data_IF_301246560026
#
_entry.id   IF_301246560026
#
_cell.length_a   1.000
_cell.length_b   1.000
_cell.length_c   1.000
_cell.angle_alpha   90.00
_cell.angle_beta   90.00
_cell.angle_gamma   90.00
#
_symmetry.space_group_name_H-M   'P 1'
#
loop_
_entity.id
_entity.type
_entity.pdbx_description
1 polymer ?
#
# COMPACT_ATOMS: atom_id res chain seq x y z
N UNK A 1 11.05 -58.91 0.07
CA UNK A 1 11.52 -58.22 1.58
C UNK A 1 11.19 -56.72 1.37
N UNK A 2 10.16 -56.20 1.42
CA UNK A 2 9.75 -55.60 3.30
C UNK A 2 10.55 -55.25 3.15
N UNK A 3 10.36 -53.75 3.46
CA UNK A 3 10.17 -52.95 5.00
C UNK A 3 9.81 -51.20 4.65
N UNK A 4 8.36 -51.58 5.24
CA UNK A 4 7.61 -50.69 5.59
C UNK A 4 8.45 -49.69 7.08
N UNK A 5 8.44 -48.56 7.02
CA UNK A 5 8.55 -47.66 8.12
C UNK A 5 7.33 -46.48 8.40
N UNK A 6 6.03 -47.44 9.62
CA UNK A 6 5.49 -46.50 10.07
C UNK A 6 6.28 -45.64 11.64
N UNK A 7 6.16 -44.17 11.60
CA UNK A 7 6.22 -43.91 13.01
C UNK A 7 5.93 -42.60 12.62
N UNK A 8 4.51 -42.29 13.25
CA UNK A 8 3.99 -41.61 14.57
C UNK A 8 3.90 -40.45 14.76
N UNK A 9 2.44 -39.88 14.61
CA UNK A 9 2.31 -38.34 14.62
C UNK A 9 2.16 -37.93 16.00
N UNK A 10 3.02 -36.87 16.72
CA UNK A 10 2.55 -36.54 18.28
C UNK A 10 1.84 -35.14 18.10
N UNK A 11 0.46 -35.64 18.74
CA UNK A 11 -0.50 -34.66 18.99
C UNK A 11 0.14 -33.92 20.63
N UNK A 12 0.25 -32.67 20.34
CA UNK A 12 0.56 -32.00 21.38
C UNK A 12 -0.81 -30.90 21.99
N UNK A 13 -1.25 -31.32 22.70
CA UNK A 13 -2.78 -30.16 23.11
C UNK A 13 -1.99 -29.48 24.38
N UNK A 14 -1.95 -28.25 24.41
CA UNK A 14 -1.39 -27.19 24.90
C UNK A 14 -2.49 -26.65 25.54
N UNK A 15 -3.21 -26.78 26.80
CA UNK A 15 -4.48 -26.39 27.89
C UNK A 15 -3.67 -24.88 28.08
N UNK A 16 -4.51 -23.98 27.09
CA UNK A 16 -4.26 -22.56 28.39
C UNK A 16 -5.31 -21.97 29.37
N UNK A 17 -4.57 -22.28 30.76
CA UNK A 17 -5.08 -21.60 31.46
C UNK A 17 -5.64 -20.58 31.47
N UNK A 18 -6.65 -20.42 31.86
CA UNK A 18 -7.78 -19.31 32.46
C UNK A 18 -6.87 -18.19 33.58
N UNK A 19 -6.05 -17.11 33.51
CA UNK A 19 -5.31 -16.31 34.71
C UNK A 19 -6.73 -15.45 35.24
N UNK A 20 -7.26 -15.62 36.67
CA UNK A 20 -8.27 -14.31 36.69
C UNK A 20 -7.82 -13.39 37.15
N UNK A 21 -8.68 -12.18 37.03
CA UNK A 21 -8.21 -11.02 37.17
C UNK A 21 -8.33 -10.74 38.49
N UNK A 22 -6.84 -9.57 38.56
CA UNK A 22 -6.82 -9.22 40.31
C UNK A 22 -7.86 -8.08 40.56
N UNK A 23 -8.64 -8.25 41.57
CA UNK A 23 -9.32 -7.45 42.39
C UNK A 23 -8.47 -6.00 43.08
N UNK A 24 -9.26 -4.91 42.18
CA UNK A 24 -8.48 -3.68 42.57
C UNK A 24 -9.20 -3.04 43.70
N UNK A 25 -8.18 -2.47 44.68
CA UNK A 25 -9.13 -2.03 45.65
C UNK A 25 -8.75 -0.39 45.66
N UNK A 26 -10.10 0.30 45.08
CA UNK A 26 -9.46 1.92 44.89
C UNK A 26 -9.91 2.18 46.57
N UNK A 27 -8.34 3.58 46.49
CA UNK A 27 -8.69 4.59 47.08
C UNK A 27 -7.88 5.54 46.92
N UNK A 28 -8.81 6.59 45.85
CA UNK A 28 -7.83 7.78 45.77
C UNK A 28 -8.82 8.64 45.20
N UNK A 29 -8.61 9.73 46.31
CA UNK A 29 -9.35 11.23 46.19
C UNK A 29 -9.17 12.24 45.27
N UNK A 30 -10.33 12.04 44.10
CA UNK A 30 -10.17 13.08 42.94
C UNK A 30 -10.92 13.96 43.01
N UNK A 31 -10.37 15.01 43.05
CA UNK A 31 -10.56 16.78 43.18
C UNK A 31 -11.70 16.60 41.84
N UNK A 32 -12.32 17.51 41.66
CA UNK A 32 -13.03 17.70 40.27
C UNK A 32 -12.33 18.57 39.21
N UNK A 33 -12.62 17.82 38.66
CA UNK A 33 -11.63 18.50 37.44
C UNK A 33 -12.68 19.29 36.32
N UNK A 34 -12.46 20.68 36.43
CA UNK A 34 -13.31 21.57 35.79
C UNK A 34 -13.53 21.13 34.39
N UNK A 35 -15.07 20.53 33.97
CA UNK A 35 -15.08 20.15 32.54
C UNK A 35 -15.24 20.93 31.36
N UNK A 36 -13.70 21.39 30.70
CA UNK A 36 -13.66 22.09 29.40
C UNK A 36 -14.46 21.01 28.58
N UNK A 37 -15.62 21.58 27.89
CA UNK A 37 -16.43 20.85 26.60
C UNK A 37 -15.51 21.29 25.64
N UNK A 38 -14.98 20.40 24.90
CA UNK A 38 -14.49 20.32 23.93
C UNK A 38 -15.09 20.05 22.92
N UNK A 39 -15.83 21.57 21.87
CA UNK A 39 -16.74 21.17 21.04
C UNK A 39 -16.34 20.58 19.60
N UNK A 40 -16.54 18.74 19.92
CA UNK A 40 -15.97 17.61 18.96
C UNK A 40 -16.75 18.33 17.40
N UNK A 41 -15.97 19.33 16.64
CA UNK A 41 -16.36 19.38 15.10
C UNK A 41 -16.30 18.58 14.56
N UNK A 42 -17.70 17.75 14.08
CA UNK A 42 -17.54 16.85 12.97
C UNK A 42 -16.98 16.97 11.92
N UNK A 43 -15.63 16.89 11.50
CA UNK A 43 -14.82 17.20 10.57
C UNK A 43 -14.98 16.10 9.19
N UNK A 44 -16.56 16.43 8.54
CA UNK A 44 -16.48 15.76 7.51
C UNK A 44 -15.33 15.76 6.95
N UNK A 45 -14.74 14.16 6.35
CA UNK A 45 -13.81 14.26 5.57
C UNK A 45 -13.87 14.61 3.82
N UNK A 46 -13.15 15.40 3.90
CA UNK A 46 -13.10 15.56 2.02
C UNK A 46 -12.91 14.26 1.47
N UNK A 47 -14.15 14.42 0.34
CA UNK A 47 -14.04 13.28 -0.72
C UNK A 47 -12.77 12.76 -1.29
N UNK A 48 -12.53 11.69 -1.68
CA UNK A 48 -10.90 11.73 -2.12
C UNK A 48 -11.41 11.53 -3.43
N UNK A 49 -10.50 12.23 -4.50
CA UNK A 49 -11.28 12.62 -5.95
C UNK A 49 -11.51 10.87 -6.44
N UNK A 50 -12.24 10.81 -7.78
CA UNK A 50 -12.66 9.82 -8.86
C UNK A 50 -11.28 9.21 -9.40
N UNK A 51 -10.26 10.53 -9.72
CA UNK A 51 -9.31 10.30 -10.49
C UNK A 51 -7.60 11.44 -9.88
N UNK A 52 -6.74 10.62 -10.14
CA UNK A 52 -5.66 11.31 -9.99
C UNK A 52 -4.77 11.43 -10.92
N UNK A 53 -3.69 12.97 -11.41
CA UNK A 53 -3.27 12.67 -12.31
C UNK A 53 -1.84 13.19 -12.22
N UNK A 54 -1.14 11.76 -12.77
CA UNK A 54 0.29 12.09 -12.92
C UNK A 54 1.19 12.52 -13.66
N UNK A 55 2.06 13.44 -13.51
CA UNK A 55 2.59 14.23 -14.29
C UNK A 55 3.99 14.03 -14.68
N UNK A 56 4.87 13.20 -15.09
CA UNK A 56 6.03 13.23 -15.39
C UNK A 56 6.40 13.94 -16.35
N UNK A 57 7.63 13.92 -16.43
CA UNK A 57 8.66 15.00 -17.76
C UNK A 57 8.52 13.38 -18.67
N UNK A 58 8.44 14.27 -20.42
CA UNK A 58 8.86 13.40 -21.33
C UNK A 58 10.26 13.16 -21.56
N UNK A 59 10.98 12.55 -21.35
CA UNK A 59 12.84 12.56 -21.62
C UNK A 59 12.93 12.04 -23.00
N UNK A 60 14.22 12.28 -23.43
CA UNK A 60 14.74 11.11 -24.83
C UNK A 60 14.40 11.97 -25.99
N UNK A 61 13.49 12.90 -26.01
CA UNK A 61 13.27 13.76 -27.44
C UNK A 61 14.35 14.75 -27.18
N UNK A 62 14.61 16.06 -28.23
CA UNK A 62 15.61 17.15 -27.82
C UNK A 62 14.99 17.88 -27.04
N UNK A 63 13.81 17.85 -26.58
CA UNK A 63 13.47 18.90 -25.44
C UNK A 63 12.40 18.27 -24.43
N UNK A 64 12.75 17.84 -23.37
CA UNK A 64 11.70 17.54 -22.13
C UNK A 64 10.71 18.25 -22.29
N UNK A 65 9.29 17.44 -21.77
CA UNK A 65 8.01 18.13 -22.18
C UNK A 65 6.97 17.16 -21.37
N UNK A 66 6.38 17.90 -20.75
CA UNK A 66 5.53 17.48 -19.60
C UNK A 66 4.08 16.16 -19.96
N UNK A 67 4.27 14.97 -19.37
CA UNK A 67 3.46 14.11 -20.09
C UNK A 67 2.17 13.49 -18.97
N UNK A 68 0.71 13.84 -19.35
CA UNK A 68 -0.30 13.40 -17.89
C UNK A 68 -0.61 12.21 -18.88
N UNK A 69 -0.86 11.61 -17.23
CA UNK A 69 -1.76 10.29 -17.25
C UNK A 69 -2.65 10.57 -16.32
N UNK A 70 -3.99 10.19 -16.47
CA UNK A 70 -4.84 10.24 -15.96
C UNK A 70 -5.45 8.81 -15.25
N UNK A 71 -5.24 8.54 -13.90
CA UNK A 71 -5.18 7.24 -12.75
C UNK A 71 -6.61 7.23 -12.53
N UNK A 72 -7.78 6.01 -12.77
CA UNK A 72 -8.69 6.02 -11.47
C UNK A 72 -8.15 5.65 -10.24
N UNK A 73 -8.62 6.28 -9.35
CA UNK A 73 -8.53 5.71 -8.09
C UNK A 73 -9.18 4.65 -7.85
N UNK A 74 -10.21 3.87 -8.13
CA UNK A 74 -11.05 3.30 -8.10
C UNK A 74 -9.75 1.83 -8.52
N UNK A 75 -9.57 2.12 -9.68
CA UNK A 75 -9.08 1.28 -10.48
C UNK A 75 -7.40 1.23 -9.54
N UNK A 76 -7.26 1.65 -8.92
CA UNK A 76 -5.62 1.60 -8.58
C UNK A 76 -6.09 0.98 -7.21
N UNK A 77 -7.12 1.49 -6.22
CA UNK A 77 -7.06 0.48 -5.06
C UNK A 77 -7.39 -0.76 -5.26
N UNK A 78 -8.44 -1.50 -6.80
CA UNK A 78 -8.46 -2.71 -6.58
C UNK A 78 -7.24 -3.61 -6.82
N UNK A 79 -5.91 -2.56 -7.80
CA UNK A 79 -4.96 -2.91 -8.35
C UNK A 79 -4.25 -3.51 -6.92
N UNK A 80 -4.19 -2.69 -5.93
CA UNK A 80 -3.54 -3.18 -4.49
C UNK A 80 -4.67 -4.13 -3.81
N UNK A 81 -5.87 -4.02 -3.75
CA UNK A 81 -6.49 -5.38 -3.11
C UNK A 81 -6.56 -6.23 -3.70
N UNK A 82 -6.23 -6.60 -5.05
CA UNK A 82 -5.48 -7.43 -5.76
C UNK A 82 -3.72 -8.28 -5.49
N UNK A 83 -3.20 -7.20 -5.05
CA UNK A 83 -1.99 -7.56 -5.09
C UNK A 83 -1.38 -8.20 -3.90
N UNK A 84 -1.87 -7.41 -2.88
CA UNK A 84 -2.03 -7.87 -1.19
C UNK A 84 -0.41 -7.91 -1.19
N UNK A 85 0.02 -9.14 -0.45
CA UNK A 85 1.39 -8.78 0.67
C UNK A 85 2.26 -10.41 0.21
N UNK A 86 2.25 -10.60 -1.27
CA UNK A 86 2.47 -11.88 -1.47
C UNK A 86 4.34 -12.37 -1.40
N UNK A 87 4.71 -13.12 -0.62
CA UNK A 87 5.96 -13.30 -0.42
C UNK A 87 7.46 -12.82 -2.05
N UNK A 88 6.60 -13.38 -2.70
CA UNK A 88 6.86 -13.46 -4.50
C UNK A 88 6.18 -14.08 -5.32
N UNK A 89 6.50 -13.11 -6.23
CA UNK A 89 5.85 -13.18 -7.27
C UNK A 89 6.68 -13.46 -8.69
N UNK A 90 6.24 -14.06 -10.10
CA UNK A 90 6.78 -13.98 -11.36
C UNK A 90 6.96 -12.66 -12.07
N UNK A 91 5.99 -11.83 -11.46
CA UNK A 91 6.33 -10.27 -12.00
C UNK A 91 7.92 -10.15 -11.59
N UNK A 92 8.11 -10.18 -9.57
CA UNK A 92 8.68 -8.75 -9.08
C UNK A 92 7.85 -7.84 -8.41
N UNK A 93 6.72 -8.04 -8.37
CA UNK A 93 5.54 -7.40 -8.77
C UNK A 93 4.12 -7.71 -7.72
N UNK A 94 3.37 -7.06 -6.31
CA UNK A 94 3.85 -6.72 -5.57
C UNK A 94 5.52 -6.38 -5.13
N UNK A 95 5.91 -4.92 -4.50
CA UNK A 95 7.47 -5.39 -3.69
C UNK A 95 7.27 -4.12 -2.40
N UNK A 96 7.64 -4.45 -1.77
CA UNK A 96 7.91 -3.28 -0.61
C UNK A 96 8.86 -2.06 -1.42
N UNK A 97 7.72 -1.19 -0.92
CA UNK A 97 8.62 0.64 -0.95
C UNK A 97 8.78 1.12 0.30
N UNK A 98 10.44 1.40 0.13
CA UNK A 98 10.78 1.69 1.47
C UNK A 98 11.05 3.82 1.46
N UNK A 99 10.15 4.21 0.95
CA UNK A 99 10.12 5.91 1.30
C UNK A 99 11.30 6.38 0.52
N UNK A 100 12.12 6.26 -0.11
CA UNK A 100 13.24 6.60 -0.52
C UNK A 100 13.02 7.84 -1.38
N UNK A 101 12.05 7.91 -1.72
CA UNK A 101 11.80 9.53 -2.45
C UNK A 101 10.96 10.48 -1.19
N UNK A 102 11.06 10.10 -0.27
CA UNK A 102 10.26 11.15 0.96
C UNK A 102 9.04 11.32 0.64
N UNK A 103 7.92 10.41 -0.14
CA UNK A 103 6.62 11.24 -0.47
C UNK A 103 5.86 11.13 0.97
N UNK A 104 4.95 12.36 1.10
CA UNK A 104 3.87 12.15 1.88
C UNK A 104 2.61 11.94 1.34
N UNK A 105 2.12 11.07 1.76
CA UNK A 105 1.03 10.56 1.06
C UNK A 105 -0.66 11.06 1.82
N UNK A 106 0.00 11.93 3.13
CA UNK A 106 -1.19 12.54 3.67
C UNK A 106 -1.94 12.11 4.44
N UNK A 107 -1.80 10.67 4.89
CA UNK A 107 -2.22 9.59 5.59
C UNK A 107 -1.39 9.09 6.54
N UNK A 108 -2.13 9.00 8.15
CA UNK A 108 -1.04 8.93 9.16
C UNK A 108 -0.60 6.92 9.07
N UNK A 109 -1.22 6.42 8.63
CA UNK A 109 -0.67 4.82 8.42
C UNK A 109 0.11 4.61 7.13
N UNK A 110 0.19 5.65 6.17
CA UNK A 110 1.16 5.68 5.59
C UNK A 110 2.66 6.82 5.13
N UNK A 111 3.55 6.72 7.00
CA UNK A 111 4.07 7.55 7.41
C UNK A 111 5.39 6.91 6.86
N UNK A 112 6.54 6.99 6.80
CA UNK A 112 8.48 6.57 6.72
C UNK A 112 8.45 5.45 7.36
N UNK A 113 7.41 5.05 8.86
CA UNK A 113 7.70 4.00 9.45
C UNK A 113 6.59 2.56 8.97
N UNK A 114 5.63 2.82 8.18
CA UNK A 114 4.72 1.97 7.19
C UNK A 114 5.33 0.53 6.30
N UNK A 115 4.64 -0.29 6.77
CA UNK A 115 4.80 -1.66 5.87
C UNK A 115 4.10 -1.08 4.40
N UNK A 116 4.93 -0.27 3.82
CA UNK A 116 4.70 0.54 2.46
C UNK A 116 4.73 -1.05 1.31
N UNK A 117 3.67 -1.08 0.21
CA UNK A 117 3.91 -1.88 -0.56
C UNK A 117 3.42 -0.94 -2.25
N UNK A 118 3.93 -1.32 -3.22
CA UNK A 118 3.52 -0.74 -4.47
C UNK A 118 3.51 -1.56 -5.55
N UNK A 119 2.45 -1.21 -6.57
CA UNK A 119 2.36 -1.96 -7.72
C UNK A 119 1.96 -1.38 -8.27
N UNK A 120 2.38 -1.69 -9.85
CA UNK A 120 1.82 -1.24 -11.14
C UNK A 120 0.67 -1.43 -11.65
N UNK A 121 -0.13 -0.15 -11.82
CA UNK A 121 -1.43 0.47 -12.22
C UNK A 121 -1.24 1.09 -13.91
N UNK A 122 -2.53 0.89 -14.86
CA UNK A 122 -2.09 1.83 -16.08
C UNK A 122 -3.37 3.17 -15.70
N UNK A 123 -3.26 3.67 -16.86
CA UNK A 123 -3.78 5.05 -17.06
C UNK A 123 -4.98 4.36 -17.52
N UNK A 124 -6.30 5.26 -17.59
CA UNK A 124 -7.54 5.52 -18.01
C UNK A 124 -7.70 4.92 -19.38
N UNK A 125 -6.76 5.47 -20.28
CA UNK A 125 -6.85 4.94 -21.85
C UNK A 125 -6.45 3.50 -21.80
N UNK A 126 -5.47 3.03 -20.69
CA UNK A 126 -5.16 1.76 -21.32
C UNK A 126 -6.03 0.97 -20.76
N UNK A 127 -7.08 -0.16 -21.25
CA UNK A 127 -7.56 -1.23 -20.89
C UNK A 127 -6.79 -2.44 -19.99
N UNK A 128 -5.70 -2.27 -19.57
CA UNK A 128 -4.95 -3.30 -19.15
C UNK A 128 -4.88 -3.72 -17.53
N UNK A 129 -4.55 -4.77 -16.98
CA UNK A 129 -4.21 -4.60 -15.64
C UNK A 129 -3.11 -5.35 -15.49
N UNK A 130 -2.08 -5.14 -14.61
CA UNK A 130 -0.66 -5.98 -14.29
C UNK A 130 -0.95 -7.39 -13.64
N UNK A 131 -0.01 -8.56 -14.52
CA UNK A 131 -0.41 -9.85 -14.05
C UNK A 131 0.89 -10.02 -13.71
N UNK A 132 0.63 -10.29 -11.78
CA UNK A 132 2.04 -11.01 -10.86
C UNK A 132 2.39 -12.00 -11.46
N UNK A 133 1.66 -13.17 -12.65
CA UNK A 133 2.43 -14.29 -12.79
C UNK A 133 3.17 -13.96 -14.18
N UNK A 134 3.40 -12.56 -14.51
CA UNK A 134 3.86 -12.65 -15.74
C UNK A 134 4.96 -12.00 -15.94
N UNK A 135 6.43 -12.05 -16.61
CA UNK A 135 7.60 -11.00 -16.35
C UNK A 135 7.45 -10.09 -16.76
N UNK A 136 7.91 -8.84 -15.52
CA UNK A 136 7.53 -7.99 -16.10
C UNK A 136 8.05 -7.67 -17.83
N UNK A 137 8.99 -7.63 -18.44
CA UNK A 137 9.67 -7.82 -19.50
C UNK A 137 8.90 -7.97 -20.49
N UNK A 138 7.79 -8.67 -20.38
CA UNK A 138 6.78 -9.30 -21.40
C UNK A 138 5.46 -8.42 -21.19
N UNK A 139 5.55 -7.62 -20.27
CA UNK A 139 4.20 -6.96 -19.59
C UNK A 139 4.56 -5.28 -20.75
N UNK A 140 3.71 -5.14 -20.65
CA UNK A 140 3.76 -3.11 -21.23
C UNK A 140 3.83 -2.50 -20.01
N UNK A 141 5.06 -1.23 -20.69
CA UNK A 141 5.58 -0.64 -19.80
C UNK A 141 4.37 0.32 -18.76
N UNK A 142 4.06 0.55 -17.16
CA UNK A 142 3.92 1.68 -16.72
C UNK A 142 4.99 2.16 -16.08
N UNK A 143 5.08 3.50 -15.78
CA UNK A 143 5.52 4.04 -14.65
C UNK A 143 4.88 4.49 -13.34
N UNK A 144 3.59 4.24 -13.08
CA UNK A 144 2.64 4.58 -12.25
C UNK A 144 2.75 3.22 -11.40
N UNK A 145 2.63 3.78 -9.99
CA UNK A 145 2.43 2.52 -9.24
C UNK A 145 1.69 3.39 -8.09
N UNK A 146 0.29 2.23 -7.76
CA UNK A 146 -0.34 2.40 -6.83
C UNK A 146 0.25 2.28 -5.33
N UNK A 147 0.35 2.54 -4.62
CA UNK A 147 1.23 2.59 -2.68
C UNK A 147 -0.14 1.90 -1.91
N UNK A 148 -0.11 1.63 -0.62
CA UNK A 148 -0.90 1.09 0.36
C UNK A 148 0.31 0.30 0.86
N UNK A 149 -0.41 0.64 2.24
CA UNK A 149 -0.11 0.05 3.73
C UNK A 149 -0.50 -1.42 3.76
N UNK A 150 0.72 -1.86 4.78
CA UNK A 150 0.05 -2.68 5.63
C UNK A 150 -0.25 -2.70 7.03
N UNK A 151 -1.73 -2.70 7.31
CA UNK A 151 -2.22 -2.43 9.00
C UNK A 151 -3.25 -3.47 8.91
N UNK A 152 -2.16 -4.03 10.16
CA UNK A 152 -3.31 -5.08 10.68
C UNK A 152 -3.29 -6.60 9.84
N UNK A 153 -2.67 -6.40 8.83
CA UNK A 153 -2.97 -7.46 7.64
C UNK A 153 -3.38 -6.99 6.71
N UNK A 154 -4.40 -6.48 6.57
CA UNK A 154 -5.13 -5.59 5.71
C UNK A 154 -4.25 -4.48 4.81
N UNK A 155 -5.00 -4.43 3.50
CA UNK A 155 -4.67 -3.12 2.75
C UNK A 155 -5.24 -1.97 3.05
N UNK A 156 -4.63 -0.93 3.24
CA UNK A 156 -4.81 0.48 3.14
C UNK A 156 -4.28 1.39 1.91
N UNK A 157 -4.71 1.94 1.19
CA UNK A 157 -4.59 2.71 -0.20
C UNK A 157 -4.28 4.24 0.73
N UNK A 158 -2.51 4.60 0.25
CA UNK A 158 -2.11 5.64 0.49
C UNK A 158 -2.02 6.56 -0.91
N UNK A 159 -2.07 6.22 -1.83
CA UNK A 159 -1.78 7.19 -2.97
C UNK A 159 -1.37 6.01 -4.18
N UNK A 160 -1.23 7.48 -5.16
CA UNK A 160 -0.89 6.75 -6.62
C UNK A 160 0.62 7.78 -6.85
N UNK A 161 1.71 7.01 -7.44
CA UNK A 161 2.83 7.89 -7.53
C UNK A 161 3.35 7.28 -9.18
N UNK A 162 4.30 8.01 -9.81
CA UNK A 162 4.65 7.73 -10.64
C UNK A 162 6.59 7.96 -10.84
N UNK A 163 7.19 8.00 -11.64
CA UNK A 163 8.60 7.99 -11.89
C UNK A 163 8.19 9.24 -12.26
N UNK A 164 9.05 10.84 -11.90
CA UNK A 164 9.45 12.13 -12.64
C UNK A 164 9.69 12.21 -13.74
N UNK A 165 10.47 11.18 -14.17
CA UNK A 165 10.78 11.09 -15.24
C UNK A 165 10.57 9.82 -16.21
N UNK A 166 9.77 9.66 -17.57
CA UNK A 166 9.25 8.72 -18.87
C UNK A 166 10.45 8.52 -19.95
N UNK A 167 10.29 7.64 -20.67
CA UNK A 167 10.76 7.76 -22.23
C UNK A 167 9.66 7.42 -22.89
N UNK A 168 9.82 7.66 -24.22
CA UNK A 168 8.65 6.92 -25.40
C UNK A 168 7.58 5.68 -25.22
N UNK A 169 8.12 5.04 -24.65
CA UNK A 169 7.86 3.51 -24.14
C UNK A 169 7.69 3.68 -22.70
N UNK A 170 6.77 4.87 -22.13
CA UNK A 170 6.76 4.85 -21.22
C UNK A 170 7.56 4.35 -20.11
N UNK A 171 8.85 3.67 -20.02
CA UNK A 171 9.18 3.26 -19.05
C UNK A 171 10.15 4.37 -17.86
N UNK A 172 10.11 4.10 -16.77
CA UNK A 172 10.31 5.14 -15.31
C UNK A 172 11.69 5.18 -15.22
N UNK A 173 12.03 6.72 -14.95
CA UNK A 173 13.38 7.00 -14.82
C UNK A 173 13.34 8.29 -13.62
N UNK A 174 14.64 7.93 -13.17
CA UNK A 174 14.61 8.88 -11.68
C UNK A 174 13.98 8.71 -10.58
N UNK A 175 13.87 9.86 -9.97
CA UNK A 175 12.62 9.34 -8.39
C UNK A 175 10.93 9.43 -8.77
N UNK A 176 10.27 9.12 -7.31
CA UNK A 176 8.97 9.19 -7.31
C UNK A 176 8.83 10.52 -7.09
N UNK A 177 7.26 10.50 -7.96
CA UNK A 177 6.60 11.61 -7.23
C UNK A 177 5.04 11.45 -7.23
N UNK A 178 4.32 12.06 -5.98
CA UNK A 178 3.16 11.91 -5.93
C UNK A 178 2.19 12.50 -7.38
N UNK A 179 1.02 11.51 -7.52
CA UNK A 179 -0.08 12.04 -8.69
C UNK A 179 -1.23 12.91 -7.88
N UNK A 180 -1.76 13.54 -8.30
CA UNK A 180 -2.41 14.70 -8.36
C UNK A 180 -3.99 14.65 -8.72
#
# INVERSE_FOLDING_TARGET
>A
MKLLSLLTATLFLNASALAAPPKDKGKGKVTPATTTATTTTKVTPTPEPATVTCRPTLVGDKKPKPKNFLVSTKTARSEAEKAKFPDRTKSGDPHRYHHGDGLDFGKPYCGKDAELWEYPVFWTSVKKTWNMNELTRNQPATPIRVVYAKVDGEVQYCGVMTHSEVDKENRGKAFFQLCT
#
